data_IF_382974868753
#
_entry.id   IF_382974868753
#
_cell.length_a   1.000
_cell.length_b   1.000
_cell.length_c   1.000
_cell.angle_alpha   90.00
_cell.angle_beta   90.00
_cell.angle_gamma   90.00
#
_symmetry.space_group_name_H-M   'P 1'
#
loop_
_entity.id
_entity.type
_entity.pdbx_description
1 polymer ?
#
# COMPACT_ATOMS: atom_id res chain seq x y z
N UNK A 1 40.92 -77.79 -40.14
CA UNK A 1 39.44 -76.82 -39.90
C UNK A 1 38.74 -76.82 -38.52
N UNK A 2 38.78 -75.78 -37.87
CA UNK A 2 37.75 -75.25 -36.64
C UNK A 2 36.74 -75.04 -37.00
N UNK A 3 35.70 -75.18 -36.49
CA UNK A 3 34.35 -75.52 -36.10
C UNK A 3 34.24 -75.39 -34.89
N UNK A 4 34.38 -73.71 -34.04
CA UNK A 4 33.72 -73.25 -32.71
C UNK A 4 32.34 -73.58 -33.21
N UNK A 5 31.48 -73.81 -31.80
CA UNK A 5 30.42 -73.81 -32.18
C UNK A 5 29.91 -72.20 -31.40
N UNK A 6 28.88 -71.60 -31.71
CA UNK A 6 29.15 -69.95 -31.45
C UNK A 6 28.04 -70.29 -30.45
N UNK A 7 28.36 -69.29 -29.13
CA UNK A 7 27.33 -68.29 -28.47
C UNK A 7 26.31 -67.94 -28.53
N UNK A 8 24.95 -67.76 -27.86
CA UNK A 8 24.84 -67.04 -27.17
C UNK A 8 23.69 -66.11 -27.59
N UNK A 9 22.41 -66.15 -26.87
CA UNK A 9 21.28 -65.34 -27.79
C UNK A 9 21.55 -63.59 -27.69
N UNK A 10 22.54 -62.60 -28.79
CA UNK A 10 22.27 -61.74 -28.85
C UNK A 10 21.26 -60.62 -28.89
N UNK A 11 19.97 -60.53 -28.07
CA UNK A 11 19.25 -59.31 -27.78
C UNK A 11 19.86 -58.15 -28.67
N UNK A 12 19.26 -58.01 -29.81
CA UNK A 12 19.64 -57.10 -30.94
C UNK A 12 18.14 -55.78 -30.31
N UNK A 13 18.43 -55.40 -29.32
CA UNK A 13 17.76 -54.10 -28.56
C UNK A 13 17.50 -53.29 -30.08
N UNK A 14 16.60 -52.97 -30.75
CA UNK A 14 15.84 -51.78 -31.24
C UNK A 14 16.24 -50.59 -30.16
N UNK A 15 17.17 -49.70 -30.25
CA UNK A 15 17.16 -48.57 -29.27
C UNK A 15 16.27 -47.86 -29.71
N UNK A 16 15.12 -47.92 -29.52
CA UNK A 16 14.27 -46.69 -28.90
C UNK A 16 14.59 -46.30 -28.19
N UNK A 17 15.01 -44.86 -28.66
CA UNK A 17 15.41 -43.74 -27.91
C UNK A 17 14.36 -43.65 -27.14
N UNK A 18 13.88 -44.08 -26.24
CA UNK A 18 13.34 -43.23 -24.82
C UNK A 18 13.95 -42.34 -24.50
N UNK A 19 13.24 -41.31 -24.89
CA UNK A 19 13.89 -40.33 -23.79
C UNK A 19 13.41 -40.25 -22.23
N UNK A 20 13.89 -40.04 -21.22
CA UNK A 20 13.95 -40.82 -19.82
C UNK A 20 13.11 -39.51 -19.26
N UNK A 21 11.65 -40.59 -19.46
CA UNK A 21 10.18 -39.96 -19.09
C UNK A 21 10.76 -38.97 -17.61
N UNK A 22 11.59 -39.28 -16.78
CA UNK A 22 11.92 -38.48 -15.44
C UNK A 22 12.38 -37.28 -15.78
N UNK A 23 12.78 -36.80 -17.02
CA UNK A 23 13.03 -35.72 -17.22
C UNK A 23 11.97 -34.69 -17.51
N UNK A 24 11.38 -35.32 -17.91
CA UNK A 24 9.86 -34.16 -18.36
C UNK A 24 9.20 -34.26 -17.18
N UNK A 25 8.53 -35.27 -16.66
CA UNK A 25 8.08 -35.75 -15.17
C UNK A 25 8.68 -34.41 -14.34
N UNK A 26 9.84 -34.41 -14.19
CA UNK A 26 11.05 -33.14 -13.53
C UNK A 26 10.77 -31.84 -13.69
N UNK A 27 10.56 -31.70 -15.27
CA UNK A 27 10.42 -30.43 -15.75
C UNK A 27 9.22 -29.99 -15.46
N UNK A 28 7.83 -30.99 -15.53
CA UNK A 28 6.55 -30.54 -15.26
C UNK A 28 6.33 -29.72 -13.95
N UNK A 29 7.08 -30.91 -12.91
CA UNK A 29 7.01 -30.71 -11.37
C UNK A 29 7.89 -29.34 -10.63
N UNK A 30 9.05 -28.58 -11.75
CA UNK A 30 9.65 -27.70 -11.85
C UNK A 30 8.96 -26.41 -12.22
N UNK A 31 7.82 -26.76 -13.59
CA UNK A 31 6.99 -25.77 -13.60
C UNK A 31 5.58 -25.65 -12.68
N UNK A 32 5.39 -26.42 -12.13
CA UNK A 32 3.85 -26.17 -11.57
C UNK A 32 4.58 -25.66 -10.43
N UNK A 33 5.99 -25.99 -9.77
CA UNK A 33 6.02 -25.62 -8.55
C UNK A 33 6.94 -23.80 -8.49
N UNK A 34 7.44 -23.48 -10.08
CA UNK A 34 7.46 -22.08 -10.23
C UNK A 34 6.02 -21.12 -10.60
N UNK A 35 5.01 -21.81 -11.14
CA UNK A 35 3.43 -21.86 -11.17
C UNK A 35 2.59 -21.32 -10.16
N UNK A 36 3.00 -22.10 -8.97
CA UNK A 36 2.42 -22.05 -7.84
C UNK A 36 3.22 -20.78 -6.52
N UNK A 37 4.80 -21.10 -6.64
CA UNK A 37 5.62 -19.92 -6.64
C UNK A 37 4.83 -18.41 -7.44
N UNK A 38 5.11 -18.60 -8.18
CA UNK A 38 4.18 -16.91 -8.91
C UNK A 38 3.07 -16.86 -9.00
N UNK A 39 1.87 -17.33 -8.72
CA UNK A 39 1.01 -17.10 -8.41
C UNK A 39 0.43 -17.01 -6.96
N UNK A 40 1.27 -17.11 -5.90
CA UNK A 40 1.10 -16.49 -4.65
C UNK A 40 1.49 -14.89 -4.59
N UNK A 41 2.52 -14.41 -5.43
CA UNK A 41 2.37 -13.00 -5.01
C UNK A 41 1.90 -12.26 -6.45
N UNK A 42 1.44 -12.95 -7.28
CA UNK A 42 0.49 -12.46 -8.15
C UNK A 42 -0.85 -11.83 -7.62
N UNK A 43 -1.32 -13.05 -7.01
CA UNK A 43 -2.62 -12.93 -5.91
C UNK A 43 -2.64 -11.55 -4.85
N UNK A 44 -1.68 -11.71 -4.67
CA UNK A 44 -1.16 -10.66 -3.31
C UNK A 44 -1.46 -9.11 -3.63
N UNK A 45 -0.40 -9.41 -4.94
CA UNK A 45 -0.29 -8.18 -5.69
C UNK A 45 -2.08 -7.71 -6.19
N UNK A 46 -2.92 -8.35 -6.77
CA UNK A 46 -3.77 -8.37 -7.34
C UNK A 46 -5.15 -7.95 -5.74
N UNK A 47 -5.13 -8.80 -4.86
CA UNK A 47 -5.46 -7.71 -3.63
C UNK A 47 -5.37 -7.08 -3.36
N UNK A 48 -4.21 -6.30 -3.30
CA UNK A 48 -3.78 -4.75 -2.99
C UNK A 48 -4.51 -3.85 -3.88
N UNK A 49 -4.18 -4.33 -5.35
CA UNK A 49 -4.92 -3.25 -6.33
C UNK A 49 -6.11 -2.95 -6.63
N UNK A 50 -6.77 -4.55 -6.00
CA UNK A 50 -8.50 -4.61 -6.14
C UNK A 50 -8.90 -4.04 -4.95
N UNK A 51 -8.00 -3.87 -3.88
CA UNK A 51 -8.92 -3.14 -2.40
C UNK A 51 -8.38 -1.50 -2.47
N UNK A 52 -7.21 -1.30 -2.93
CA UNK A 52 -6.87 0.17 -3.44
C UNK A 52 -7.88 0.83 -3.88
N UNK A 53 -7.95 0.51 -5.61
CA UNK A 53 -9.05 1.09 -6.55
C UNK A 53 -10.22 1.00 -5.83
N UNK A 54 -11.14 -0.19 -5.03
CA UNK A 54 -12.30 -0.10 -4.50
C UNK A 54 -12.46 1.13 -3.73
N UNK A 55 -11.42 1.24 -2.62
CA UNK A 55 -11.49 2.61 -1.80
C UNK A 55 -11.51 3.53 -2.55
N UNK A 56 -10.42 4.07 -3.69
CA UNK A 56 -10.29 5.18 -4.64
C UNK A 56 -11.57 5.33 -5.01
N UNK A 57 -12.42 4.63 -5.53
CA UNK A 57 -13.20 4.32 -6.35
C UNK A 57 -14.55 4.99 -5.60
N UNK A 58 -14.27 4.16 -4.71
CA UNK A 58 -15.81 4.34 -3.46
C UNK A 58 -15.40 5.43 -2.91
N UNK A 59 -14.78 6.69 -2.77
CA UNK A 59 -14.34 7.83 -2.14
C UNK A 59 -14.34 8.77 -3.12
N UNK A 60 -14.20 9.02 -3.83
CA UNK A 60 -14.43 9.27 -5.60
C UNK A 60 -16.20 9.44 -5.58
N UNK A 61 -16.99 8.36 -5.62
CA UNK A 61 -18.27 8.20 -5.52
C UNK A 61 -18.79 9.25 -4.18
N UNK A 62 -18.18 9.66 -3.42
CA UNK A 62 -18.69 9.89 -2.06
C UNK A 62 -18.97 11.57 -1.96
N UNK A 63 -18.03 12.13 -3.27
CA UNK A 63 -17.23 13.58 -3.50
C UNK A 63 -19.13 13.76 -2.85
N UNK A 64 -19.05 15.13 -2.59
CA UNK A 64 -20.38 16.20 -2.35
C UNK A 64 -21.75 15.59 -1.73
N UNK A 65 -20.66 14.56 -0.64
CA UNK A 65 -21.68 13.40 -0.08
C UNK A 65 -21.49 14.15 1.71
N UNK A 66 -22.55 13.85 2.87
CA UNK A 66 -22.25 14.27 3.86
C UNK A 66 -20.80 13.28 4.44
N UNK A 67 -20.32 12.35 3.91
CA UNK A 67 -18.89 11.55 4.61
C UNK A 67 -18.23 12.59 4.24
N UNK A 68 -17.94 12.99 2.57
CA UNK A 68 -16.87 14.08 2.14
C UNK A 68 -16.60 15.19 3.52
N UNK A 69 -17.85 15.51 3.74
CA UNK A 69 -17.78 16.58 5.08
C UNK A 69 -17.20 16.37 5.62
N UNK A 70 -17.50 15.26 6.75
CA UNK A 70 -17.11 14.55 8.04
C UNK A 70 -15.78 14.13 7.68
N UNK A 71 -15.71 14.11 6.83
CA UNK A 71 -13.89 13.45 6.57
C UNK A 71 -13.09 14.98 5.93
N UNK A 72 -13.46 15.52 5.38
CA UNK A 72 -12.43 16.63 5.48
C UNK A 72 -12.71 17.83 6.10
N UNK A 73 -14.23 18.06 6.80
CA UNK A 73 -14.30 19.22 7.68
C UNK A 73 -13.68 18.76 9.08
N UNK A 74 -14.19 18.04 9.56
CA UNK A 74 -14.14 17.42 11.03
C UNK A 74 -13.19 16.81 11.24
N UNK A 75 -12.90 15.76 10.75
CA UNK A 75 -11.42 15.32 10.73
C UNK A 75 -9.67 15.48 10.12
N UNK A 76 -9.96 16.42 9.33
CA UNK A 76 -8.83 17.26 8.70
C UNK A 76 -8.95 18.59 8.93
N UNK A 77 -10.02 19.41 8.28
CA UNK A 77 -9.77 21.02 8.94
C UNK A 77 -9.75 21.62 10.28
N UNK A 78 -10.81 21.22 11.05
CA UNK A 78 -11.21 21.57 12.28
C UNK A 78 -10.08 21.09 13.26
N UNK A 79 -9.58 19.99 13.07
CA UNK A 79 -8.56 19.74 13.98
C UNK A 79 -7.18 20.15 13.60
N UNK A 80 -6.61 20.49 12.50
CA UNK A 80 -6.21 21.50 11.43
C UNK A 80 -5.91 23.04 12.18
N UNK A 81 -6.91 23.17 12.03
CA UNK A 81 -7.20 24.88 12.37
C UNK A 81 -7.07 25.02 14.42
N UNK A 82 -7.31 23.88 14.94
CA UNK A 82 -7.42 24.04 16.88
C UNK A 82 -5.92 24.13 16.75
N UNK A 83 -5.05 23.10 15.94
CA UNK A 83 -3.82 23.25 16.42
C UNK A 83 -3.00 24.11 16.19
N UNK A 84 -3.14 24.81 14.98
CA UNK A 84 -2.39 25.98 14.20
C UNK A 84 -1.96 27.21 15.48
N UNK A 85 -3.89 27.59 15.41
CA UNK A 85 -4.15 28.32 17.08
C UNK A 85 -3.71 28.09 18.37
N UNK A 86 -3.60 26.93 18.15
CA UNK A 86 -2.68 26.02 19.72
C UNK A 86 -0.79 26.60 19.93
N UNK A 87 -0.52 26.23 18.56
CA UNK A 87 0.86 26.59 17.99
C UNK A 87 0.64 28.25 17.92
N UNK A 88 0.22 29.02 16.98
CA UNK A 88 0.69 30.48 16.71
C UNK A 88 -1.33 31.00 17.45
N UNK A 89 -1.38 31.38 18.12
CA UNK A 89 -2.44 32.12 18.96
C UNK A 89 -3.11 33.39 17.85
N UNK A 90 -1.68 34.29 17.21
CA UNK A 90 -2.12 35.51 16.47
C UNK A 90 -2.66 34.92 15.26
N UNK A 91 -2.23 33.72 14.46
CA UNK A 91 -2.48 33.37 13.12
C UNK A 91 -3.97 33.53 12.85
N UNK A 92 -5.37 33.05 13.98
CA UNK A 92 -6.56 33.66 13.95
C UNK A 92 -7.43 32.65 12.99
N UNK A 93 -6.55 31.52 12.80
CA UNK A 93 -7.06 29.96 11.35
C UNK A 93 -8.70 30.05 12.37
N UNK A 94 -9.13 30.10 11.03
CA UNK A 94 -10.95 29.67 11.05
C UNK A 94 -10.58 28.42 10.05
N UNK A 95 -11.70 27.37 10.62
CA UNK A 95 -11.88 26.22 9.06
C UNK A 95 -13.31 26.39 8.62
N UNK A 96 -13.31 26.51 7.57
CA UNK A 96 -13.99 26.45 7.19
C UNK A 96 -14.74 26.01 5.81
N UNK A 97 -15.23 25.11 5.62
CA UNK A 97 -15.90 24.21 4.99
C UNK A 97 -14.34 23.07 4.39
N UNK A 98 -13.95 23.30 3.29
CA UNK A 98 -12.69 22.64 3.22
C UNK A 98 -11.53 23.41 2.92
N UNK A 99 -11.03 24.67 3.84
CA UNK A 99 -10.60 25.71 3.96
C UNK A 99 -10.08 26.07 5.11
N UNK A 100 -8.78 26.20 5.55
CA UNK A 100 -8.47 27.80 6.39
C UNK A 100 -8.47 28.66 6.13
N UNK A 101 -9.13 29.75 6.80
CA UNK A 101 -8.56 31.19 6.59
C UNK A 101 -8.51 31.62 7.64
N UNK A 102 -7.17 32.65 7.13
CA UNK A 102 -6.75 33.76 7.84
C UNK A 102 -6.97 34.84 7.78
N UNK A 103 -6.68 36.03 8.05
CA UNK A 103 -6.50 37.54 7.67
C UNK A 103 -5.18 37.80 7.14
N UNK A 104 -4.69 36.44 6.78
CA UNK A 104 -3.43 36.70 5.82
C UNK A 104 -3.41 35.71 4.33
N UNK A 105 -4.44 34.84 4.49
CA UNK A 105 -4.75 34.67 3.56
C UNK A 105 -5.48 32.93 3.40
N UNK A 106 -5.62 32.31 2.61
CA UNK A 106 -6.45 30.85 2.62
C UNK A 106 -5.99 29.69 2.18
N UNK A 107 -5.60 29.05 2.49
CA UNK A 107 -4.91 27.19 2.14
C UNK A 107 -6.41 26.42 2.47
N UNK A 108 -6.70 26.24 1.28
CA UNK A 108 -7.63 25.13 0.43
C UNK A 108 -7.07 23.95 0.27
N UNK A 109 -8.12 22.69 1.52
CA UNK A 109 -7.59 21.43 1.69
C UNK A 109 -8.44 20.64 0.72
N UNK A 110 -8.41 20.52 -0.67
CA UNK A 110 -8.85 20.01 -1.68
C UNK A 110 -7.90 18.54 -1.85
N UNK A 111 -8.14 18.21 -2.96
CA UNK A 111 -7.16 17.27 -4.18
C UNK A 111 -6.72 16.32 -3.45
N UNK A 112 -6.22 15.71 -2.75
CA UNK A 112 -5.06 14.97 -1.72
C UNK A 112 -4.26 15.61 -0.67
N UNK A 113 -4.81 16.96 -0.01
CA UNK A 113 -4.38 17.04 1.45
C UNK A 113 -5.48 16.30 2.26
N UNK A 114 -5.60 15.34 1.93
CA UNK A 114 -6.71 14.97 3.05
C UNK A 114 -6.49 13.20 3.04
N UNK A 115 -4.81 12.86 3.18
CA UNK A 115 -4.36 12.00 3.51
C UNK A 115 -4.80 11.03 3.19
N UNK A 116 -6.18 10.77 2.83
CA UNK A 116 -6.62 9.44 2.33
C UNK A 116 -6.19 8.39 1.14
N UNK A 117 -6.14 8.92 0.55
CA UNK A 117 -5.06 7.92 -0.84
C UNK A 117 -4.18 7.54 -0.27
N UNK A 118 -3.20 7.44 1.09
CA UNK A 118 -1.88 7.12 1.45
C UNK A 118 -3.00 6.21 2.83
N UNK A 119 -3.92 6.41 3.22
CA UNK A 119 -5.02 5.43 4.08
C UNK A 119 -5.26 4.13 3.38
N UNK A 120 -5.57 4.29 2.05
CA UNK A 120 -5.96 3.51 1.54
C UNK A 120 -5.11 2.35 0.72
N UNK A 121 -3.80 3.15 0.55
CA UNK A 121 -2.74 2.20 0.16
C UNK A 121 -2.10 1.66 1.35
N UNK A 122 -2.35 2.28 2.96
CA UNK A 122 -1.63 1.52 3.99
C UNK A 122 -3.46 0.10 4.27
N UNK A 123 -3.95 0.57 4.03
CA UNK A 123 -5.24 -0.26 3.93
C UNK A 123 -4.82 -1.46 3.26
N UNK A 124 -4.96 -1.45 2.23
CA UNK A 124 -4.86 -1.96 1.02
C UNK A 124 -3.89 -3.43 0.98
N UNK A 125 -2.48 -2.53 1.95
CA UNK A 125 -1.13 -3.60 2.11
C UNK A 125 -1.93 -4.38 3.44
N UNK A 126 -2.57 -3.68 4.34
CA UNK A 126 -3.31 -5.36 5.08
C UNK A 126 -4.39 -6.12 4.88
N UNK A 127 -4.63 -5.41 3.77
CA UNK A 127 -6.16 -6.20 3.64
C UNK A 127 -5.06 -7.57 2.78
N UNK A 128 -4.08 -7.57 1.75
CA UNK A 128 -3.14 -8.14 1.09
C UNK A 128 -2.64 -8.90 1.42
N UNK A 129 -1.84 -8.72 2.46
CA UNK A 129 -0.93 -9.60 3.74
C UNK A 129 -1.81 -10.49 4.63
N UNK A 130 -1.52 -11.73 4.47
CA UNK A 130 -1.95 -13.12 4.97
C UNK A 130 -2.17 -12.66 6.94
N UNK A 131 -1.89 -11.51 7.42
CA UNK A 131 -2.76 -11.46 9.07
C UNK A 131 -3.33 -12.25 9.45
N UNK A 132 -3.89 -12.67 10.50
CA UNK A 132 -4.67 -13.20 11.73
C UNK A 132 -5.69 -11.84 11.35
N UNK A 133 -7.05 -11.83 11.36
CA UNK A 133 -8.20 -11.11 11.50
C UNK A 133 -8.00 -9.77 12.96
N UNK A 134 -7.66 -10.30 13.97
CA UNK A 134 -7.74 -9.80 14.90
C UNK A 134 -6.55 -8.72 14.32
N UNK A 135 -4.99 -9.49 14.26
CA UNK A 135 -3.76 -8.27 14.14
C UNK A 135 -3.88 -7.73 12.79
N UNK A 136 -4.70 -7.75 11.83
CA UNK A 136 -5.41 -7.02 10.38
C UNK A 136 -6.54 -5.98 11.39
N UNK A 137 -7.10 -5.88 12.09
CA UNK A 137 -8.22 -4.74 12.28
C UNK A 137 -7.30 -3.87 13.22
N UNK A 138 -6.79 -4.65 14.04
CA UNK A 138 -5.52 -3.66 14.75
C UNK A 138 -4.23 -2.53 14.46
N UNK A 139 -4.04 -3.41 13.30
CA UNK A 139 -3.34 -2.65 12.00
C UNK A 139 -3.57 -1.76 11.41
N UNK A 140 -4.83 -2.23 11.21
CA UNK A 140 -5.46 -1.07 10.35
C UNK A 140 -6.35 0.38 11.36
N UNK A 141 -6.68 0.06 12.61
CA UNK A 141 -6.95 1.17 13.45
C UNK A 141 -5.84 1.83 13.95
N UNK A 142 -4.39 1.07 14.13
CA UNK A 142 -3.04 1.64 14.48
C UNK A 142 -2.71 2.46 13.12
N UNK A 143 -2.95 2.32 12.14
CA UNK A 143 -2.52 2.75 11.13
C UNK A 143 -3.66 3.93 10.54
N UNK A 144 -5.05 3.94 10.62
CA UNK A 144 -5.45 4.90 10.71
C UNK A 144 -5.26 6.20 11.83
N UNK A 145 -4.56 5.93 13.13
CA UNK A 145 -4.58 7.07 13.87
C UNK A 145 -2.86 7.37 13.39
N UNK A 146 -1.87 6.99 13.15
CA UNK A 146 -0.62 7.13 12.29
C UNK A 146 -0.79 7.71 10.87
N UNK A 147 -1.99 7.36 10.30
CA UNK A 147 -2.18 8.37 8.69
C UNK A 147 -2.36 9.94 9.31
N UNK A 148 -3.56 9.87 10.20
CA UNK A 148 -4.17 10.62 11.01
C UNK A 148 -2.99 11.84 11.46
N UNK A 149 -2.40 11.30 12.48
CA UNK A 149 -1.11 12.26 12.43
C UNK A 149 -0.19 12.99 11.56
N UNK A 150 0.28 11.98 10.75
CA UNK A 150 1.41 12.69 10.06
C UNK A 150 0.36 13.60 8.71
N UNK A 151 -0.69 13.47 8.77
CA UNK A 151 -1.76 14.32 7.90
C UNK A 151 -2.05 15.32 8.74
N UNK A 152 -1.91 15.86 9.79
CA UNK A 152 -2.10 17.06 10.79
C UNK A 152 -0.92 17.84 10.90
N UNK A 153 0.22 16.82 10.35
CA UNK A 153 2.05 17.46 10.58
C UNK A 153 2.25 18.29 9.37
N UNK A 154 1.22 17.08 8.50
CA UNK A 154 1.48 18.00 7.10
C UNK A 154 1.00 19.08 6.53
N UNK A 155 -0.33 19.23 7.20
CA UNK A 155 -0.84 20.07 6.82
C UNK A 155 -0.41 21.56 8.06
N UNK A 156 -0.14 21.30 8.99
CA UNK A 156 0.76 22.42 9.79
C UNK A 156 1.95 22.56 8.71
N UNK A 157 2.26 21.72 8.80
CA UNK A 157 3.99 22.37 7.87
C UNK A 157 2.97 23.23 6.21
N UNK A 158 2.41 22.99 5.91
CA UNK A 158 2.08 23.56 4.19
C UNK A 158 1.33 24.51 4.88
N UNK A 159 0.83 24.86 6.26
CA UNK A 159 0.42 26.29 6.55
C UNK A 159 1.41 27.21 6.89
N UNK A 160 2.64 26.70 7.30
CA UNK A 160 4.03 27.48 7.74
C UNK A 160 4.48 27.75 6.01
N UNK A 161 5.03 27.10 4.92
CA UNK A 161 5.12 26.93 3.52
C UNK A 161 4.58 28.49 3.06
N UNK A 162 2.75 28.50 3.22
CA UNK A 162 2.15 29.12 2.43
C UNK A 162 2.67 30.40 3.49
N UNK A 163 2.89 30.78 4.43
CA UNK A 163 3.43 31.83 5.21
C UNK A 163 4.42 32.44 4.58
N UNK A 164 5.65 31.75 4.03
CA UNK A 164 6.64 32.01 3.16
C UNK A 164 7.08 32.22 2.39
N UNK A 165 7.06 31.14 1.01
CA UNK A 165 6.87 30.86 -0.21
C UNK A 165 6.39 29.98 -0.84
N UNK A 166 5.84 30.71 -2.04
CA UNK A 166 5.09 29.91 -3.05
C UNK A 166 5.61 28.50 -3.63
N UNK A 167 6.90 28.70 -3.68
CA UNK A 167 8.05 27.79 -4.21
C UNK A 167 8.43 26.15 -3.67
N UNK A 168 8.39 26.83 -1.96
CA UNK A 168 8.27 26.07 -1.22
C UNK A 168 7.12 25.66 -0.83
N UNK A 169 6.41 25.83 -0.76
CA UNK A 169 4.69 25.31 -0.81
C UNK A 169 4.37 24.37 -1.84
N UNK A 170 5.01 24.85 -3.15
CA UNK A 170 4.60 23.68 -4.09
C UNK A 170 5.32 22.52 -4.13
N UNK A 171 6.53 22.25 -3.76
CA UNK A 171 7.36 21.28 -3.22
C UNK A 171 7.27 20.46 -2.80
N UNK A 172 6.79 21.01 -1.43
CA UNK A 172 6.32 20.76 0.23
C UNK A 172 4.71 19.77 -0.19
N UNK A 173 3.87 20.67 -0.79
CA UNK A 173 2.61 20.16 -1.14
C UNK A 173 2.57 18.87 -2.46
N UNK A 174 3.60 18.75 -3.47
CA UNK A 174 3.32 18.00 -4.60
C UNK A 174 4.22 16.90 -4.74
N UNK A 175 5.35 16.90 -3.43
CA UNK A 175 6.34 15.80 -3.43
C UNK A 175 7.11 15.38 -2.32
N UNK A 176 7.26 16.53 -1.65
CA UNK A 176 8.31 16.02 -0.14
C UNK A 176 7.14 15.40 0.82
N UNK A 177 6.43 16.05 1.36
CA UNK A 177 4.95 15.68 2.22
C UNK A 177 4.52 14.15 1.87
N UNK A 178 4.03 14.25 0.39
CA UNK A 178 3.16 12.96 0.05
C UNK A 178 4.15 11.53 0.14
N UNK A 179 5.64 12.01 -0.14
CA UNK A 179 6.57 11.10 -0.19
C UNK A 179 7.26 10.38 1.44
N UNK A 180 7.04 11.40 1.96
CA UNK A 180 7.30 11.17 3.66
C UNK A 180 5.61 10.72 4.11
N UNK A 181 4.49 10.81 3.92
CA UNK A 181 3.58 9.89 4.39
C UNK A 181 3.95 8.35 3.82
N UNK A 182 4.03 8.43 2.74
CA UNK A 182 3.90 7.32 2.37
C UNK A 182 5.00 6.72 2.81
N UNK A 183 6.48 7.34 2.73
CA UNK A 183 7.55 6.33 3.78
C UNK A 183 7.07 6.20 5.15
N UNK A 184 6.48 6.96 5.73
CA UNK A 184 6.15 6.85 7.21
C UNK A 184 5.11 5.58 7.11
N UNK A 185 4.29 5.24 6.69
CA UNK A 185 3.50 4.59 6.45
C UNK A 185 3.80 2.89 6.08
N UNK A 186 4.73 2.88 5.16
CA UNK A 186 5.63 1.72 4.93
C UNK A 186 6.63 1.34 5.90
N UNK A 187 7.10 2.49 7.05
CA UNK A 187 7.76 1.82 7.83
C UNK A 187 7.09 1.25 9.27
N UNK A 188 6.07 2.05 9.61
CA UNK A 188 4.68 1.75 10.48
C UNK A 188 4.13 0.15 10.06
N UNK A 189 4.20 -0.17 8.68
CA UNK A 189 3.03 -1.34 8.17
C UNK A 189 4.67 -2.18 8.24
N UNK A 190 6.07 -2.06 8.14
CA UNK A 190 7.15 -2.96 8.13
C UNK A 190 7.24 -3.35 9.49
N UNK A 191 6.93 -2.28 10.62
CA UNK A 191 7.14 -2.29 12.08
C UNK A 191 6.45 -3.27 12.11
N UNK A 192 4.41 -3.23 11.88
CA UNK A 192 3.70 -3.71 12.23
C UNK A 192 4.10 -5.18 12.34
N UNK A 193 4.66 -5.57 11.16
CA UNK A 193 4.86 -6.93 10.18
C UNK A 193 6.17 -7.63 11.18
N UNK A 194 6.77 -6.79 11.53
CA UNK A 194 7.89 -7.17 12.30
C UNK A 194 7.52 -8.07 13.36
N UNK A 195 6.61 -7.50 13.97
CA UNK A 195 5.81 -8.09 15.31
C UNK A 195 4.87 -9.48 15.19
N UNK A 196 4.08 -9.15 14.04
CA UNK A 196 2.65 -10.21 14.20
C UNK A 196 3.17 -11.45 12.55
N UNK A 197 3.47 -12.39 13.53
CA UNK A 197 3.84 -13.31 12.62
C UNK A 197 2.14 -14.01 11.82
N UNK A 198 2.55 -14.29 10.42
CA UNK A 198 2.08 -14.33 9.37
C UNK A 198 0.83 -15.80 9.55
N UNK A 199 -0.05 -15.47 9.38
CA UNK A 199 -1.59 -16.90 9.97
C UNK A 199 -0.11 -18.21 8.96
N UNK A 200 -0.27 -19.24 9.50
CA UNK A 200 0.26 -20.40 9.77
C UNK A 200 -0.95 -20.60 8.05
N UNK A 201 -0.91 -20.76 6.66
CA UNK A 201 -1.90 -21.07 5.96
C UNK A 201 -1.97 -22.94 5.59
#
# INVERSE_FOLDING_TARGET
>A
MIRCAASDPSREQSKCFSMPDQSYEEFLASDARTEVRRRRPLRLLLLFLATFLVLQYGWEMSRGTALERVVIHDLTVQPSAWAINRIWPEAGVLAKEHRLVAPKGRLNILNGCEGLETLFLLVAAFVAYPFAWRARLLGIALGVGVVFVLNQARIILLWQAFKHDKAIFGMLHGTVLPLAMIAGCLAFFLVFLARHEPRAQ
#
